data_IF_062567473154
#
_entry.id   IF_062567473154
#
_cell.length_a   1.000
_cell.length_b   1.000
_cell.length_c   1.000
_cell.angle_alpha   90.00
_cell.angle_beta   90.00
_cell.angle_gamma   90.00
#
_symmetry.space_group_name_H-M   'P 1'
#
loop_
_entity.id
_entity.type
_entity.pdbx_description
1 polymer ?
#
# COMPACT_ATOMS: atom_id res chain seq x y z
N UNK A 1 8.16 10.78 -0.62
CA UNK A 1 8.61 12.20 -1.15
C UNK A 1 7.36 12.97 -1.12
N UNK A 2 6.57 12.95 -2.79
CA UNK A 2 5.51 13.69 -3.14
C UNK A 2 4.31 13.58 -2.30
N UNK A 3 3.81 12.67 -2.21
CA UNK A 3 2.68 12.53 -1.32
C UNK A 3 2.80 12.88 0.27
N UNK A 4 3.65 13.52 0.71
CA UNK A 4 4.07 14.43 1.71
C UNK A 4 3.92 15.38 1.94
N UNK A 5 4.70 16.01 0.47
CA UNK A 5 4.06 17.81 0.18
C UNK A 5 2.78 17.76 -0.53
N UNK A 6 2.44 17.14 -1.02
CA UNK A 6 1.26 17.65 -1.77
C UNK A 6 -0.31 17.49 0.28
N UNK A 7 0.26 16.28 0.98
CA UNK A 7 -0.56 16.18 2.51
C UNK A 7 -0.20 17.26 3.43
N UNK A 8 0.30 18.63 3.14
CA UNK A 8 1.59 19.24 3.75
C UNK A 8 0.69 20.42 2.86
N UNK A 9 0.86 20.52 2.18
CA UNK A 9 0.08 21.86 1.90
C UNK A 9 -1.60 22.04 1.28
N UNK A 10 -2.54 20.56 1.95
CA UNK A 10 -3.91 20.37 1.98
C UNK A 10 -4.38 21.46 2.91
N UNK A 11 -5.38 21.86 2.05
CA UNK A 11 -6.73 22.47 2.66
C UNK A 11 -7.22 22.07 4.28
N UNK A 12 -7.37 21.74 5.37
CA UNK A 12 -7.54 21.46 6.59
C UNK A 12 -8.87 20.38 6.12
N UNK A 13 -9.69 20.83 5.44
CA UNK A 13 -10.93 19.63 5.13
C UNK A 13 -10.88 18.76 3.81
N UNK A 14 -9.75 18.83 3.40
CA UNK A 14 -9.52 18.03 2.00
C UNK A 14 -8.07 17.44 2.39
N UNK A 15 -7.37 17.32 3.51
CA UNK A 15 -6.23 16.31 3.53
C UNK A 15 -6.30 14.62 3.46
N UNK A 16 -7.49 13.89 3.22
CA UNK A 16 -7.87 12.96 2.71
C UNK A 16 -7.94 12.81 1.31
N UNK A 17 -8.69 13.62 0.52
CA UNK A 17 -8.34 13.76 -0.38
C UNK A 17 -7.45 14.05 -1.12
N UNK A 18 -6.20 15.21 -0.62
CA UNK A 18 -4.83 15.20 -1.61
C UNK A 18 -4.17 13.97 -0.97
N UNK A 19 -4.20 12.95 -0.03
CA UNK A 19 -3.64 12.04 0.76
C UNK A 19 -3.84 11.03 -0.64
N UNK A 20 -4.73 10.84 -0.93
CA UNK A 20 -5.12 9.40 -2.04
C UNK A 20 -4.70 9.73 -3.50
N UNK A 21 -4.54 10.88 -3.99
CA UNK A 21 -3.90 11.47 -5.51
C UNK A 21 -3.05 10.80 -5.55
N UNK A 22 -2.07 10.57 -4.97
CA UNK A 22 -1.09 9.68 -5.10
C UNK A 22 -1.21 7.96 -5.19
N UNK A 23 -2.10 7.41 -4.65
CA UNK A 23 -2.30 6.39 -4.61
C UNK A 23 -2.94 5.80 -5.85
N UNK A 24 -4.15 6.69 -6.48
CA UNK A 24 -4.56 6.81 -7.75
C UNK A 24 -3.92 6.05 -9.02
N UNK A 25 -2.33 6.07 -8.88
CA UNK A 25 -1.14 5.32 -9.24
C UNK A 25 -1.07 4.09 -9.71
N UNK A 26 -1.34 3.58 -8.66
CA UNK A 26 -1.37 1.57 -8.28
C UNK A 26 -2.24 1.45 -9.28
N UNK A 27 -3.92 1.37 -8.88
CA UNK A 27 -4.79 0.68 -9.75
C UNK A 27 -4.37 1.09 -11.47
N UNK A 28 -4.38 2.58 -11.52
CA UNK A 28 -3.88 2.83 -13.02
C UNK A 28 -2.78 1.70 -13.34
N UNK A 29 -1.73 2.18 -13.02
CA UNK A 29 -0.57 1.19 -13.35
C UNK A 29 -0.46 -0.37 -13.48
N UNK A 30 -1.75 -1.09 -12.62
CA UNK A 30 -2.10 -1.91 -12.24
C UNK A 30 -2.96 -2.67 -13.87
N UNK A 31 -3.83 -1.72 -14.05
CA UNK A 31 -4.95 -1.55 -15.36
C UNK A 31 -4.12 -1.87 -16.40
N UNK A 32 -3.43 -0.84 -16.57
CA UNK A 32 -2.84 -1.31 -17.71
C UNK A 32 -1.41 -2.09 -17.96
N UNK A 33 -0.99 -2.61 -17.01
CA UNK A 33 0.26 -4.01 -16.74
C UNK A 33 -0.56 -4.87 -17.27
N UNK A 34 -1.89 -5.11 -16.61
CA UNK A 34 -2.68 -6.09 -16.39
C UNK A 34 -3.01 -6.42 -18.04
N UNK A 35 -3.55 -5.18 -18.87
CA UNK A 35 -4.10 -5.14 -20.15
C UNK A 35 -2.93 -5.32 -21.31
N UNK A 36 -1.44 -4.85 -20.86
CA UNK A 36 -0.46 -5.10 -22.02
C UNK A 36 -0.28 -6.70 -21.91
N UNK A 37 0.09 -7.60 -20.31
CA UNK A 37 0.08 -8.57 -20.57
C UNK A 37 -0.79 -9.67 -20.80
N UNK A 38 -2.12 -9.33 -21.26
CA UNK A 38 -3.14 -9.72 -21.27
C UNK A 38 -3.05 -9.99 -22.97
N UNK A 39 -2.94 -8.53 -23.65
CA UNK A 39 -2.84 -8.70 -24.78
C UNK A 39 -1.32 -9.56 -25.32
N UNK A 40 -0.18 -9.55 -24.46
CA UNK A 40 0.90 -10.37 -24.65
C UNK A 40 0.46 -11.38 -25.21
N UNK A 41 -0.45 -12.26 -23.95
CA UNK A 41 -0.61 -13.99 -23.71
C UNK A 41 -1.75 -14.10 -24.72
N UNK A 42 -2.35 -13.08 -25.21
CA UNK A 42 -3.35 -13.60 -26.27
C UNK A 42 -2.55 -13.30 -27.82
N UNK A 43 -2.04 -12.62 -28.02
CA UNK A 43 -1.12 -12.11 -29.53
C UNK A 43 0.07 -13.09 -30.02
N UNK A 44 0.85 -13.42 -29.03
CA UNK A 44 2.25 -13.76 -29.05
C UNK A 44 2.51 -15.18 -28.69
N UNK A 45 3.04 -15.80 -29.88
CA UNK A 45 3.79 -17.34 -29.63
C UNK A 45 4.00 -17.07 -28.03
N UNK A 46 4.26 -18.47 -26.94
CA UNK A 46 4.64 -18.74 -26.51
C UNK A 46 6.47 -18.44 -26.22
N UNK A 47 7.13 -18.88 -27.42
CA UNK A 47 8.28 -18.83 -28.25
C UNK A 47 8.47 -17.11 -27.96
N UNK A 48 7.82 -15.89 -28.33
CA UNK A 48 7.97 -14.60 -28.71
C UNK A 48 8.24 -14.19 -27.37
N UNK A 49 6.79 -14.29 -26.71
CA UNK A 49 6.81 -14.39 -25.60
C UNK A 49 8.06 -13.95 -24.05
N UNK A 50 8.75 -15.43 -24.30
CA UNK A 50 9.59 -15.46 -23.96
C UNK A 50 11.33 -14.88 -24.30
N UNK A 51 11.06 -14.81 -25.72
CA UNK A 51 12.42 -14.45 -26.61
C UNK A 51 12.18 -12.80 -26.40
N UNK A 52 11.09 -12.05 -26.06
CA UNK A 52 11.01 -10.42 -26.59
C UNK A 52 9.77 -9.63 -25.50
N UNK A 53 8.45 -10.65 -25.56
CA UNK A 53 7.32 -9.97 -25.27
C UNK A 53 7.02 -9.61 -24.00
N UNK A 54 7.73 -10.54 -22.67
CA UNK A 54 8.00 -10.07 -21.39
C UNK A 54 8.74 -8.58 -20.85
N UNK A 55 9.88 -8.41 -21.78
CA UNK A 55 10.81 -7.32 -21.91
C UNK A 55 10.36 -6.09 -22.04
N UNK A 56 9.39 -6.37 -22.99
CA UNK A 56 8.42 -4.91 -23.39
C UNK A 56 7.92 -3.78 -22.84
N UNK A 57 7.04 -4.30 -21.28
CA UNK A 57 6.55 -3.58 -20.26
C UNK A 57 7.55 -2.78 -19.58
N UNK A 58 9.20 -3.55 -19.70
CA UNK A 58 10.30 -2.73 -18.63
C UNK A 58 10.51 -0.98 -19.73
N UNK A 59 10.33 -0.86 -20.99
CA UNK A 59 10.82 -0.06 -21.99
C UNK A 59 9.50 0.74 -21.43
N UNK A 60 8.28 0.94 -21.46
CA UNK A 60 7.10 1.06 -21.27
C UNK A 60 7.08 1.96 -19.80
N UNK A 61 7.41 0.78 -18.48
CA UNK A 61 7.78 1.76 -17.30
C UNK A 61 9.12 2.92 -17.55
N UNK A 62 9.91 2.15 -17.74
CA UNK A 62 11.02 3.34 -18.05
C UNK A 62 10.35 4.94 -18.29
N UNK A 63 9.70 4.44 -19.52
CA UNK A 63 9.42 5.83 -20.74
C UNK A 63 8.46 6.75 -19.51
N UNK A 64 7.39 6.18 -19.02
CA UNK A 64 7.14 6.40 -18.01
C UNK A 64 7.52 7.49 -16.80
N UNK A 65 8.79 6.52 -16.39
CA UNK A 65 9.64 7.09 -15.18
C UNK A 65 10.21 8.27 -15.59
N UNK A 66 10.86 8.20 -16.68
CA UNK A 66 11.25 9.49 -17.35
C UNK A 66 10.48 10.52 -17.02
N UNK A 67 9.28 10.84 -17.62
CA UNK A 67 8.26 11.62 -17.62
C UNK A 67 7.94 12.31 -16.25
N UNK A 68 7.45 10.94 -15.23
CA UNK A 68 7.78 11.39 -14.26
C UNK A 68 9.00 12.12 -13.32
N UNK A 69 9.93 11.63 -13.83
CA UNK A 69 11.63 12.30 -12.81
C UNK A 69 11.17 13.98 -13.54
N UNK A 70 11.19 14.08 -14.92
CA UNK A 70 10.63 15.72 -14.99
C UNK A 70 10.04 16.41 -13.98
N UNK A 71 8.58 16.01 -14.38
CA UNK A 71 7.46 15.73 -12.79
C UNK A 71 7.91 16.48 -11.64
N UNK A 72 8.73 15.62 -11.08
CA UNK A 72 9.53 15.55 -9.75
C UNK A 72 10.19 16.88 -9.75
N UNK A 73 10.96 17.20 -10.49
CA UNK A 73 11.80 18.39 -10.49
C UNK A 73 11.30 19.40 -10.77
N UNK A 74 10.24 19.69 -11.06
CA UNK A 74 9.39 20.66 -11.63
C UNK A 74 8.94 21.05 -10.14
N UNK A 75 8.21 20.19 -9.33
CA UNK A 75 7.57 20.97 -7.89
C UNK A 75 8.66 20.84 -6.78
N UNK A 76 10.00 20.29 -6.88
CA UNK A 76 11.30 20.86 -6.12
C UNK A 76 11.34 21.86 -6.10
N UNK A 77 11.03 23.00 -7.50
CA UNK A 77 11.14 24.71 -8.14
C UNK A 77 10.10 25.15 -7.30
N UNK A 78 9.14 24.26 -6.31
CA UNK A 78 8.19 25.59 -5.75
C UNK A 78 8.53 26.30 -4.26
N UNK A 79 7.84 27.20 -4.82
CA UNK A 79 7.86 28.74 -2.93
C UNK A 79 7.95 27.42 -1.53
N UNK A 80 6.94 26.60 -1.51
CA UNK A 80 6.31 25.70 -0.39
C UNK A 80 7.66 24.82 -0.19
N UNK A 81 8.01 24.20 -1.37
CA UNK A 81 9.23 23.32 -1.25
C UNK A 81 10.63 23.87 -0.30
N UNK A 82 10.52 25.10 -0.58
CA UNK A 82 12.11 25.93 -0.77
C UNK A 82 11.53 26.51 0.50
N UNK A 83 10.14 26.88 1.48
CA UNK A 83 9.91 26.98 2.61
C UNK A 83 10.19 25.55 3.79
N UNK A 84 9.57 24.54 3.20
CA UNK A 84 10.01 23.07 3.64
C UNK A 84 11.58 22.57 3.89
N UNK A 85 12.10 23.36 3.41
CA UNK A 85 13.62 22.88 3.47
C UNK A 85 14.26 24.01 4.08
N UNK A 86 14.06 24.95 4.49
CA UNK A 86 14.49 26.05 4.93
C UNK A 86 14.26 26.10 6.52
N UNK A 87 12.57 25.20 6.82
CA UNK A 87 12.55 25.08 8.23
C UNK A 87 13.54 23.72 8.47
N UNK A 88 14.11 23.08 7.43
CA UNK A 88 14.77 22.01 8.10
C UNK A 88 13.70 20.51 8.14
N UNK A 89 12.19 20.81 7.71
CA UNK A 89 11.80 19.35 7.57
C UNK A 89 12.19 18.34 6.49
N UNK A 90 12.95 19.22 5.92
CA UNK A 90 12.98 18.33 4.53
C UNK A 90 14.52 17.81 4.52
N UNK A 91 15.65 18.32 5.29
CA UNK A 91 16.71 17.73 5.56
C UNK A 91 16.96 16.44 6.10
N UNK A 92 18.14 15.39 5.35
CA UNK A 92 18.19 14.85 5.76
C UNK A 92 19.00 14.31 6.61
N UNK A 93 19.10 13.62 7.73
CA UNK A 93 19.78 13.16 9.15
C UNK A 93 20.66 11.94 8.55
N UNK A 94 21.73 11.63 9.23
CA UNK A 94 22.48 10.27 9.33
C UNK A 94 21.17 9.41 10.02
N UNK A 95 21.66 7.80 9.53
CA UNK A 95 20.04 6.82 9.86
C UNK A 95 20.61 6.11 11.17
N UNK A 96 21.06 6.16 11.89
CA UNK A 96 21.68 6.05 12.71
C UNK A 96 21.38 7.04 13.71
N UNK A 97 21.26 7.82 13.73
CA UNK A 97 20.71 8.78 14.56
C UNK A 97 19.54 8.94 14.48
N UNK A 98 18.81 9.08 13.09
CA UNK A 98 17.55 8.86 13.75
C UNK A 98 17.16 7.38 14.15
N UNK A 99 17.48 6.17 13.56
CA UNK A 99 17.44 4.92 14.78
C UNK A 99 17.32 5.10 15.97
N UNK A 100 18.49 5.54 16.35
CA UNK A 100 19.10 5.84 18.31
C UNK A 100 17.81 6.95 18.82
N UNK A 101 17.24 7.85 17.91
CA UNK A 101 16.01 8.98 18.41
C UNK A 101 15.06 8.12 18.39
N UNK A 102 14.35 7.86 17.09
CA UNK A 102 13.19 6.96 16.83
C UNK A 102 12.42 5.94 16.82
N UNK A 103 13.81 4.88 16.69
CA UNK A 103 13.72 3.67 16.69
C UNK A 103 12.54 2.82 16.85
N UNK A 104 11.53 2.75 18.46
CA UNK A 104 10.85 2.51 18.69
C UNK A 104 9.15 2.92 17.42
N UNK A 105 9.33 4.24 17.66
CA UNK A 105 8.27 4.91 16.16
C UNK A 105 8.27 4.25 15.40
N UNK A 106 9.98 4.39 14.53
CA UNK A 106 9.98 3.88 13.36
C UNK A 106 9.14 1.82 12.86
N UNK A 107 9.82 1.42 14.30
CA UNK A 107 9.40 0.04 14.31
C UNK A 107 7.67 0.02 14.21
N UNK A 108 7.07 0.32 15.12
CA UNK A 108 5.42 0.51 14.95
C UNK A 108 5.24 1.13 14.06
N UNK A 109 5.58 2.04 13.65
CA UNK A 109 4.70 2.84 11.77
C UNK A 109 5.66 1.84 10.65
N UNK A 110 6.20 1.09 10.97
CA UNK A 110 6.07 0.13 9.64
C UNK A 110 5.46 -0.70 9.71
N UNK A 111 4.76 -1.35 11.10
CA UNK A 111 3.58 -2.22 10.76
C UNK A 111 2.57 -1.64 10.60
N UNK A 112 2.04 -0.52 10.61
CA UNK A 112 1.02 -0.28 10.85
C UNK A 112 0.53 -0.09 9.27
N UNK A 113 1.06 -0.12 8.72
CA UNK A 113 0.52 -0.37 7.02
C UNK A 113 0.54 -1.48 6.43
N UNK A 114 1.20 -2.61 7.18
CA UNK A 114 1.36 -3.70 7.40
C UNK A 114 0.33 -4.95 6.59
N UNK A 115 -1.00 -4.75 7.02
CA UNK A 115 -2.11 -5.07 6.62
C UNK A 115 -2.51 -5.10 5.38
N UNK A 116 -2.18 -3.36 4.94
CA UNK A 116 -2.67 -2.50 3.48
C UNK A 116 -2.11 -3.06 2.29
N UNK A 117 -0.55 -3.08 2.48
CA UNK A 117 0.57 -3.98 1.92
C UNK A 117 0.83 -5.20 1.65
N UNK A 118 0.31 -6.33 2.89
CA UNK A 118 -0.19 -7.63 2.98
C UNK A 118 -1.34 -7.69 1.44
N UNK A 119 -2.83 -7.02 2.16
CA UNK A 119 -3.70 -7.14 1.15
C UNK A 119 -3.14 -6.57 -0.23
N UNK A 120 -2.74 -5.83 -0.86
CA UNK A 120 -2.07 -5.59 -2.01
C UNK A 120 -1.96 -6.43 -2.65
N UNK A 121 -0.73 -7.38 -2.13
CA UNK A 121 0.38 -8.69 -2.81
C UNK A 121 -1.19 -9.78 -2.69
N UNK A 122 -1.82 -9.57 -1.34
CA UNK A 122 -3.14 -10.88 -1.76
C UNK A 122 -3.97 -10.78 -2.77
N UNK A 123 -4.24 -9.01 -3.44
CA UNK A 123 -5.02 -9.43 -4.78
C UNK A 123 -4.45 -9.30 -5.78
N UNK A 124 -3.14 -9.13 -5.72
CA UNK A 124 -2.32 -8.78 -7.29
C UNK A 124 -1.61 -10.35 -7.61
N UNK A 125 -0.64 -10.16 -6.87
CA UNK A 125 0.71 -11.40 -7.30
C UNK A 125 -0.03 -12.81 -6.60
N UNK A 126 -0.38 -13.19 -5.62
CA UNK A 126 -1.04 -13.82 -4.88
C UNK A 126 -1.86 -15.14 -5.57
N UNK A 127 -3.12 -14.55 -5.91
CA UNK A 127 -4.01 -15.12 -6.84
C UNK A 127 -3.46 -15.22 -8.02
N UNK A 128 -3.17 -14.51 -8.78
CA UNK A 128 -2.50 -14.69 -10.18
C UNK A 128 -1.11 -16.17 -10.51
N UNK A 129 -0.73 -16.14 -8.96
CA UNK A 129 0.27 -17.48 -8.85
C UNK A 129 -0.48 -18.96 -8.43
N UNK A 130 -1.64 -18.08 -7.54
CA UNK A 130 -2.21 -19.78 -7.57
C UNK A 130 -3.24 -20.22 -8.49
N UNK A 131 -3.94 -19.08 -8.74
CA UNK A 131 -4.60 -19.62 -10.51
C UNK A 131 -4.00 -20.24 -11.56
N UNK A 132 -2.36 -19.73 -11.80
CA UNK A 132 -1.99 -20.36 -12.50
C UNK A 132 -0.97 -21.21 -12.10
N UNK A 133 -0.82 -22.06 -11.28
CA UNK A 133 0.37 -23.11 -10.14
C UNK A 133 -0.85 -23.93 -10.11
N UNK A 134 -2.17 -24.06 -9.85
CA UNK A 134 -3.02 -24.43 -8.82
C UNK A 134 -4.56 -25.17 -9.83
N UNK A 135 -4.83 -24.00 -10.81
CA UNK A 135 -5.84 -24.07 -11.11
C UNK A 135 -6.10 -24.18 -13.18
N UNK A 136 -6.88 -25.05 -13.99
CA UNK A 136 -7.00 -24.67 -14.99
C UNK A 136 -6.93 -23.59 -15.99
N UNK A 137 -7.24 -22.74 -15.05
CA UNK A 137 -7.46 -21.28 -15.59
C UNK A 137 -6.37 -20.64 -16.48
N UNK A 138 -6.70 -19.97 -17.69
CA UNK A 138 -5.64 -19.02 -18.28
C UNK A 138 -5.44 -18.03 -17.42
N UNK A 139 -3.62 -17.24 -17.52
CA UNK A 139 -3.73 -16.28 -16.82
C UNK A 139 -4.28 -15.05 -17.53
N UNK A 140 -4.78 -15.03 -19.36
CA UNK A 140 -5.31 -14.36 -19.71
C UNK A 140 -6.79 -13.25 -18.95
N UNK A 141 -7.59 -14.95 -18.18
CA UNK A 141 -8.69 -14.38 -17.84
C UNK A 141 -8.62 -13.91 -16.49
N UNK A 142 -7.55 -14.62 -15.48
CA UNK A 142 -7.07 -13.71 -14.47
C UNK A 142 -7.06 -12.38 -14.56
N UNK A 143 -6.33 -12.04 -15.80
CA UNK A 143 -6.05 -10.71 -15.68
C UNK A 143 -6.79 -9.66 -15.73
N UNK A 144 -8.31 -10.33 -17.12
CA UNK A 144 -8.82 -9.66 -17.26
C UNK A 144 -9.94 -9.44 -16.08
N UNK A 145 -10.01 -10.42 -15.33
CA UNK A 145 -10.56 -10.21 -13.81
C UNK A 145 -10.13 -9.31 -12.68
N UNK A 146 -8.39 -9.15 -12.67
CA UNK A 146 -7.48 -8.03 -12.00
C UNK A 146 -8.24 -6.89 -12.52
N UNK A 147 -8.67 -6.29 -13.95
CA UNK A 147 -8.25 -5.05 -14.16
C UNK A 147 -9.74 -4.67 -13.72
N UNK A 148 -10.47 -5.69 -13.88
CA UNK A 148 -12.09 -5.23 -13.07
C UNK A 148 -11.96 -4.94 -11.59
N UNK A 149 -11.19 -6.01 -10.89
CA UNK A 149 -11.23 -5.42 -9.74
C UNK A 149 -10.66 -4.43 -9.37
N UNK A 150 -9.15 -3.99 -10.28
CA UNK A 150 -8.61 -2.93 -9.92
C UNK A 150 -9.83 -1.65 -10.44
N UNK A 151 -10.30 -1.50 -11.20
CA UNK A 151 -11.03 -0.57 -11.59
C UNK A 151 -11.99 0.01 -9.92
N UNK A 152 -12.83 -1.33 -9.83
CA UNK A 152 -13.08 -1.15 -8.31
C UNK A 152 -12.33 -0.56 -7.18
N UNK A 153 -11.55 -1.33 -6.99
CA UNK A 153 -10.00 -0.51 -6.27
C UNK A 153 -10.06 1.10 -6.47
N UNK A 154 -9.76 1.52 -8.01
CA UNK A 154 -9.65 2.83 -8.27
C UNK A 154 -10.80 3.76 -7.54
N UNK A 155 -12.33 3.45 -7.84
CA UNK A 155 -13.20 3.80 -7.45
C UNK A 155 -13.33 4.14 -6.03
N UNK A 156 -12.38 2.71 -5.04
CA UNK A 156 -12.54 2.53 -3.51
C UNK A 156 -11.41 3.79 -2.92
N UNK A 157 -10.10 3.91 -3.52
CA UNK A 157 -9.55 4.97 -3.57
C UNK A 157 -9.82 6.39 -3.40
N UNK A 158 -10.90 6.62 -4.41
CA UNK A 158 -11.31 8.08 -4.67
C UNK A 158 -12.64 8.11 -3.18
N UNK A 159 -12.99 7.05 -2.86
CA UNK A 159 -14.34 7.06 -1.73
C UNK A 159 -13.62 7.11 -0.53
N UNK A 160 -11.95 6.23 -0.61
CA UNK A 160 -11.38 6.65 0.58
C UNK A 160 -10.85 8.00 1.42
N UNK A 161 -10.95 8.92 0.25
CA UNK A 161 -10.63 10.53 0.70
C UNK A 161 -11.33 11.24 1.17
N UNK A 162 -12.70 10.95 0.50
CA UNK A 162 -14.22 11.30 1.12
C UNK A 162 -14.17 11.21 2.47
N UNK A 163 -14.04 9.50 2.24
CA UNK A 163 -14.81 9.18 3.76
C UNK A 163 -13.65 9.54 4.70
N UNK A 164 -12.31 9.62 4.76
CA UNK A 164 -11.19 10.16 5.72
C UNK A 164 -11.20 11.40 5.79
N UNK A 165 -12.05 12.44 4.60
CA UNK A 165 -12.24 13.72 5.03
C UNK A 165 -13.45 14.11 6.05
N UNK A 166 -14.20 13.12 6.03
CA UNK A 166 -15.66 12.55 7.44
C UNK A 166 -15.58 12.34 8.31
N UNK A 167 -14.89 10.90 8.48
CA UNK A 167 -14.80 9.86 9.36
C UNK A 167 -13.06 9.81 10.33
N UNK A 168 -12.51 10.61 9.56
CA UNK A 168 -10.84 10.83 9.95
C UNK A 168 -10.19 9.75 9.60
N UNK A 169 -9.21 10.13 9.17
CA UNK A 169 -8.08 8.83 8.78
C UNK A 169 -7.55 7.70 9.50
N UNK A 170 -7.25 8.00 10.69
CA UNK A 170 -7.44 7.00 11.71
C UNK A 170 -8.26 6.05 12.02
N UNK A 171 -9.80 6.64 11.44
CA UNK A 171 -11.15 6.01 11.68
C UNK A 171 -10.90 5.10 10.84
N UNK A 172 -10.79 5.23 9.40
CA UNK A 172 -10.76 4.63 8.70
C UNK A 172 -10.06 3.52 8.19
N UNK A 173 -8.46 3.57 8.65
CA UNK A 173 -7.54 2.83 8.63
C UNK A 173 -8.03 1.64 9.94
N UNK A 174 -8.03 2.04 10.79
CA UNK A 174 -9.12 1.07 11.97
C UNK A 174 -9.80 0.09 11.33
N UNK A 175 -11.02 0.66 10.42
CA UNK A 175 -12.05 -0.39 10.22
C UNK A 175 -11.98 -0.67 9.16
N UNK A 176 -11.02 -0.30 8.46
CA UNK A 176 -10.45 -1.22 6.78
C UNK A 176 -9.30 -2.52 7.72
N UNK A 177 -9.06 -2.01 8.70
CA UNK A 177 -7.91 -3.51 8.93
C UNK A 177 -8.63 -4.63 9.44
N UNK A 178 -9.80 -3.71 10.56
CA UNK A 178 -10.58 -4.81 11.43
C UNK A 178 -11.52 -5.62 10.11
N UNK A 179 -12.04 -4.75 8.42
CA UNK A 179 -12.15 -5.69 7.35
C UNK A 179 -11.30 -6.30 6.79
N UNK A 180 -9.87 -6.09 6.94
CA UNK A 180 -9.03 -7.28 6.05
C UNK A 180 -9.05 -8.35 7.41
N UNK A 181 -9.25 -8.17 8.55
CA UNK A 181 -9.16 -9.05 9.31
C UNK A 181 -10.80 -10.33 9.42
N UNK A 182 -11.99 -9.79 8.93
CA UNK A 182 -12.79 -10.72 8.76
C UNK A 182 -12.68 -11.08 7.03
N UNK A 183 -12.19 -10.17 6.12
CA UNK A 183 -11.66 -11.05 4.56
C UNK A 183 -10.58 -12.06 5.09
N UNK A 184 -9.93 -11.96 5.69
CA UNK A 184 -8.93 -12.99 6.12
C UNK A 184 -9.08 -14.45 6.15
N UNK A 185 -10.27 -14.49 6.91
CA UNK A 185 -10.71 -15.47 7.27
C UNK A 185 -11.55 -16.32 6.65
N UNK A 186 -12.14 -15.72 5.11
CA UNK A 186 -13.38 -16.72 4.54
C UNK A 186 -12.74 -16.26 2.94
N UNK A 187 -11.92 -15.05 2.66
CA UNK A 187 -12.41 -15.05 1.39
C UNK A 187 -11.16 -15.76 0.44
N UNK A 188 -9.92 -16.08 1.03
CA UNK A 188 -9.01 -16.39 0.68
C UNK A 188 -9.81 -18.12 -0.47
N UNK A 189 -10.95 -18.66 0.43
CA UNK A 189 -11.52 -19.99 0.39
C UNK A 189 -12.32 -19.78 -0.93
N UNK A 190 -12.51 -18.50 -1.48
CA UNK A 190 -13.54 -18.18 -2.45
C UNK A 190 -12.33 -18.53 -4.13
N UNK A 191 -11.12 -18.61 -3.88
CA UNK A 191 -10.37 -18.61 -5.63
C UNK A 191 -10.49 -19.94 -5.45
N UNK A 192 -10.98 -20.97 -4.98
CA UNK A 192 -11.57 -22.63 -5.20
C UNK A 192 -12.65 -22.63 -5.54
N UNK A 193 -13.56 -21.19 -5.49
CA UNK A 193 -15.01 -21.40 -6.07
C UNK A 193 -15.47 -21.51 -7.08
N UNK A 194 -14.59 -21.50 -8.28
CA UNK A 194 -15.18 -21.52 -9.32
C UNK A 194 -15.17 -19.85 -9.68
N UNK A 195 -15.51 -19.32 -11.04
CA UNK A 195 -15.82 -17.83 -11.63
C UNK A 195 -15.88 -16.71 -10.68
N UNK A 196 -17.10 -17.36 -10.18
CA UNK A 196 -17.91 -16.31 -9.34
C UNK A 196 -17.28 -16.03 -7.71
N UNK A 197 -16.74 -17.07 -7.39
CA UNK A 197 -16.00 -17.32 -6.32
C UNK A 197 -14.56 -15.98 -6.31
N UNK A 198 -13.46 -16.56 -7.47
CA UNK A 198 -12.84 -15.71 -8.37
C UNK A 198 -13.20 -14.11 -8.29
N UNK A 199 -14.14 -13.99 -8.91
CA UNK A 199 -14.48 -12.64 -8.79
C UNK A 199 -15.09 -11.76 -7.70
N UNK A 200 -15.71 -12.43 -6.96
CA UNK A 200 -16.00 -12.15 -5.78
C UNK A 200 -15.08 -11.85 -4.72
N UNK A 201 -14.15 -13.22 -4.73
CA UNK A 201 -12.63 -12.47 -3.81
C UNK A 201 -11.80 -10.89 -4.40
N UNK A 202 -11.94 -11.15 -5.64
CA UNK A 202 -11.04 -9.52 -6.18
C UNK A 202 -11.36 -8.78 -5.95
N UNK A 203 -13.08 -8.30 -6.34
CA UNK A 203 -13.81 -7.16 -6.55
C UNK A 203 -13.68 -6.61 -4.99
N UNK A 204 -14.46 -7.66 -4.04
CA UNK A 204 -14.47 -7.26 -3.21
C UNK A 204 -12.87 -7.17 -1.99
N UNK A 205 -11.27 -7.76 -2.47
CA UNK A 205 -10.30 -7.54 -2.09
C UNK A 205 -10.21 -6.20 -2.85
N UNK A 206 -10.22 -5.69 -3.50
CA UNK A 206 -9.33 -4.19 -4.14
C UNK A 206 -10.19 -3.34 -3.72
N UNK A 207 -11.96 -3.37 -3.36
CA UNK A 207 -12.38 -2.32 -2.62
C UNK A 207 -11.81 -2.13 -1.52
N UNK A 208 -11.96 -3.17 -0.21
CA UNK A 208 -11.54 -2.90 0.65
C UNK A 208 -9.51 -2.77 0.74
N UNK A 209 -8.90 -3.31 -0.17
CA UNK A 209 -7.66 -2.71 -0.87
C UNK A 209 -7.60 -0.71 -0.63
N UNK A 210 -8.68 -0.62 -1.75
CA UNK A 210 -8.53 0.86 -2.33
C UNK A 210 -9.23 1.76 -0.93
N UNK A 211 -10.00 1.51 -0.03
CA UNK A 211 -10.00 2.23 1.02
C UNK A 211 -9.06 2.11 1.89
N UNK A 212 -8.55 1.21 2.28
CA UNK A 212 -7.27 1.42 3.25
C UNK A 212 -6.09 2.08 2.50
N UNK A 213 -5.74 1.21 1.08
CA UNK A 213 -4.29 1.99 0.72
C UNK A 213 -4.63 3.57 0.30
N UNK A 214 -5.44 4.09 -0.37
CA UNK A 214 -6.06 5.20 -0.19
C UNK A 214 -5.80 6.32 0.95
N UNK A 215 -5.71 5.85 2.26
CA UNK A 215 -5.02 6.36 3.86
C UNK A 215 -3.71 6.23 3.98
N UNK A 216 -3.13 4.86 3.67
CA UNK A 216 -1.92 4.62 4.21
C UNK A 216 -0.60 5.28 3.96
N UNK A 217 -0.84 6.40 2.91
CA UNK A 217 0.30 7.43 3.04
C UNK A 217 0.33 8.60 3.77
N UNK A 218 0.93 8.53 4.96
CA UNK A 218 1.41 9.72 6.06
C UNK A 218 0.62 9.76 7.64
N UNK A 219 0.19 9.03 7.86
CA UNK A 219 -0.08 8.35 9.57
C UNK A 219 1.37 8.79 10.17
N UNK A 220 2.24 8.29 9.80
CA UNK A 220 3.69 8.11 10.60
C UNK A 220 4.14 8.59 10.60
N UNK A 221 4.29 9.64 9.36
CA UNK A 221 5.45 10.88 9.31
C UNK A 221 5.12 12.19 10.68
N UNK A 222 4.11 12.46 10.95
CA UNK A 222 3.88 13.12 11.71
C UNK A 222 4.21 13.14 13.41
N UNK A 223 4.35 11.72 13.49
CA UNK A 223 4.98 11.47 14.83
C UNK A 223 6.46 11.63 15.57
N UNK A 224 7.41 11.98 14.21
CA UNK A 224 8.20 11.74 14.40
C UNK A 224 8.83 13.75 14.51
N UNK A 225 9.89 13.45 15.56
CA UNK A 225 10.40 14.96 15.54
C UNK A 225 10.97 15.39 14.47
N UNK A 226 10.41 17.31 14.56
CA UNK A 226 11.19 17.95 12.91
C UNK A 226 12.45 17.57 12.43
N UNK A 227 13.47 17.15 13.01
CA UNK A 227 14.60 17.57 12.66
C UNK A 227 14.93 15.78 12.45
N UNK A 228 14.42 14.49 12.86
CA UNK A 228 14.48 13.62 12.27
C UNK A 228 13.27 13.23 11.25
N UNK A 229 12.21 13.91 10.76
CA UNK A 229 11.05 13.51 10.23
C UNK A 229 11.07 12.83 9.01
N UNK A 230 12.21 13.32 8.22
CA UNK A 230 12.63 13.39 6.35
C UNK A 230 13.21 11.84 6.67
N UNK A 231 14.28 11.65 7.46
CA UNK A 231 15.00 10.31 7.54
C UNK A 231 13.87 9.13 7.78
N UNK A 232 13.46 9.25 9.08
CA UNK A 232 12.46 8.31 9.84
C UNK A 232 11.28 8.06 9.09
N UNK A 233 10.49 9.12 8.32
CA UNK A 233 9.78 9.08 7.34
C UNK A 233 9.79 7.55 6.45
N UNK A 234 10.70 8.25 5.79
CA UNK A 234 11.75 7.37 4.45
C UNK A 234 12.24 6.09 5.30
N UNK A 235 12.33 5.50 6.00
CA UNK A 235 13.18 4.07 6.47
C UNK A 235 12.00 3.83 6.87
N UNK A 236 10.97 4.62 7.50
CA UNK A 236 9.78 4.02 8.13
C UNK A 236 9.19 3.09 6.61
N UNK A 237 8.93 4.05 5.62
CA UNK A 237 8.41 3.81 4.70
C UNK A 237 8.90 2.34 4.03
N UNK A 238 10.18 2.52 3.62
CA UNK A 238 11.14 1.25 2.98
C UNK A 238 10.90 0.32 4.08
N UNK A 239 10.79 0.46 5.35
CA UNK A 239 10.82 -0.90 6.06
C UNK A 239 8.91 -1.25 5.81
N UNK A 240 8.51 -1.00 5.90
CA UNK A 240 6.70 -1.08 5.91
C UNK A 240 6.68 -1.90 4.09
N UNK A 241 7.21 -1.39 3.21
CA UNK A 241 7.00 -2.19 2.31
C UNK A 241 8.22 -3.52 2.24
N UNK A 242 9.09 -3.27 2.73
CA UNK A 242 10.14 -4.64 2.82
C UNK A 242 9.15 -5.57 3.51
N UNK A 243 8.69 -5.53 4.92
CA UNK A 243 8.06 -6.48 5.19
C UNK A 243 6.55 -6.65 4.77
N UNK A 244 5.87 -5.76 4.80
CA UNK A 244 4.83 -5.93 3.97
C UNK A 244 4.27 -6.57 2.78
N UNK A 245 4.96 -6.15 1.65
CA UNK A 245 5.35 -6.34 0.53
C UNK A 245 6.30 -7.50 -0.06
N UNK A 246 7.09 -6.88 0.27
CA UNK A 246 8.39 -7.64 0.00
C UNK A 246 8.33 -9.02 -0.02
N UNK A 247 8.20 -9.92 1.26
CA UNK A 247 8.39 -10.80 1.63
C UNK A 247 6.80 -12.18 1.19
N UNK A 248 5.69 -11.03 1.13
CA UNK A 248 4.51 -11.59 1.28
C UNK A 248 3.81 -12.40 0.14
N UNK A 249 3.93 -12.21 -1.05
CA UNK A 249 3.64 -12.79 -1.98
C UNK A 249 4.34 -14.42 -1.86
N UNK A 250 5.78 -14.35 -1.26
CA UNK A 250 6.62 -16.00 -1.77
C UNK A 250 5.96 -16.32 -0.02
N UNK A 251 5.68 -15.74 0.89
CA UNK A 251 5.69 -16.96 1.89
C UNK A 251 3.90 -17.22 2.23
N UNK A 252 3.31 -16.22 1.94
CA UNK A 252 1.58 -16.49 0.93
C UNK A 252 1.64 -18.00 0.54
N UNK A 253 2.32 -17.92 -0.81
CA UNK A 253 2.46 -19.14 -2.09
C UNK A 253 3.13 -19.98 -0.96
N UNK A 254 4.24 -20.04 -0.56
CA UNK A 254 4.70 -20.89 -0.23
C UNK A 254 4.10 -21.86 0.98
N UNK A 255 3.28 -21.40 2.37
CA UNK A 255 2.42 -21.45 3.42
C UNK A 255 1.12 -22.31 2.35
N UNK A 256 0.73 -21.90 1.56
CA UNK A 256 -0.76 -22.17 0.76
C UNK A 256 -0.37 -23.11 -0.09
N UNK A 257 0.43 -23.32 -0.36
CA UNK A 257 1.19 -24.39 -1.16
C UNK A 257 1.09 -25.82 0.03
N UNK A 258 1.75 -25.45 1.40
CA UNK A 258 1.66 -26.65 2.33
C UNK A 258 0.57 -27.29 2.61
N UNK A 259 -0.10 -25.91 2.86
CA UNK A 259 -1.52 -25.60 4.11
C UNK A 259 -2.54 -25.49 3.17
N UNK A 260 -3.09 -25.34 2.15
CA UNK A 260 -3.89 -24.97 0.86
C UNK A 260 -4.37 -22.68 1.25
N UNK A 261 -5.30 -23.06 0.91
CA UNK A 261 -5.95 -21.45 0.90
C UNK A 261 -6.42 -20.40 2.25
N UNK A 262 -6.48 -21.71 3.32
CA UNK A 262 -6.74 -21.29 4.80
C UNK A 262 -5.59 -20.56 5.48
N UNK A 263 -4.68 -21.19 4.62
CA UNK A 263 -3.15 -20.44 5.75
C UNK A 263 -2.92 -19.08 4.94
N UNK A 264 -2.75 -18.87 3.24
CA UNK A 264 -3.14 -17.43 3.04
C UNK A 264 -3.92 -16.63 4.33
N UNK A 265 -4.85 -17.08 4.39
CA UNK A 265 -6.13 -16.09 5.10
C UNK A 265 -5.22 -16.17 6.54
N UNK A 266 -4.74 -16.91 7.36
CA UNK A 266 -3.86 -17.12 8.11
C UNK A 266 -3.02 -15.99 8.10
N UNK A 267 -1.97 -15.64 6.88
CA UNK A 267 -1.56 -14.97 6.71
C UNK A 267 -1.41 -13.30 6.70
N UNK A 268 -2.78 -13.32 6.05
CA UNK A 268 -3.49 -11.83 5.90
C UNK A 268 -3.57 -11.25 7.31
N UNK A 269 -4.29 -12.24 8.46
CA UNK A 269 -5.03 -12.13 9.36
C UNK A 269 -3.84 -11.54 10.09
N UNK A 270 -2.52 -12.73 10.43
CA UNK A 270 -1.43 -12.04 10.75
C UNK A 270 -1.02 -10.62 10.84
N UNK A 271 -0.81 -10.05 9.63
CA UNK A 271 -0.72 -8.77 9.08
C UNK A 271 -1.81 -7.62 9.59
N UNK A 272 -2.64 -8.08 9.90
CA UNK A 272 -3.79 -7.65 10.19
C UNK A 272 -4.16 -7.39 11.83
N UNK A 273 -3.13 -8.10 12.60
CA UNK A 273 -3.25 -8.15 14.06
C UNK A 273 -2.14 -7.33 14.10
N UNK A 274 -0.71 -7.55 13.71
CA UNK A 274 0.10 -6.66 13.86
C UNK A 274 -0.40 -5.05 13.29
N UNK A 275 -0.74 -4.78 12.56
CA UNK A 275 -1.57 -3.57 12.44
C UNK A 275 -2.22 -3.16 13.34
N UNK A 276 -3.00 -3.84 13.78
CA UNK A 276 -3.98 -3.29 14.82
C UNK A 276 -3.23 -3.09 16.44
N UNK A 277 -2.04 -4.16 16.66
CA UNK A 277 -1.14 -3.70 17.71
C UNK A 277 -0.67 -2.62 17.46
N UNK A 278 0.16 -2.42 16.37
CA UNK A 278 0.97 -1.05 15.99
C UNK A 278 0.17 -0.40 16.03
N UNK A 279 -1.17 -0.19 15.55
CA UNK A 279 -1.91 0.99 15.71
C UNK A 279 -2.38 1.73 17.55
N UNK A 280 -2.89 0.50 18.75
CA UNK A 280 -2.90 0.50 19.63
C UNK A 280 -1.93 0.90 20.19
N UNK A 281 -0.30 0.48 20.07
CA UNK A 281 1.10 0.97 20.65
C UNK A 281 0.88 2.44 20.45
N UNK A 282 1.08 2.70 19.08
CA UNK A 282 1.26 4.55 18.89
C UNK A 282 0.28 5.28 19.22
N UNK A 283 -1.28 4.77 19.81
CA UNK A 283 -2.08 5.47 20.21
C UNK A 283 -1.60 5.59 21.98
N UNK A 284 -1.20 4.46 22.39
CA UNK A 284 -0.52 4.35 24.39
C UNK A 284 0.93 5.38 24.11
N UNK A 285 2.05 5.64 23.06
CA UNK A 285 3.05 6.50 23.17
C UNK A 285 2.46 7.88 22.99
N UNK A 286 1.59 7.86 22.49
CA UNK A 286 0.86 9.26 22.14
C UNK A 286 -0.09 10.04 23.54
N UNK A 287 -0.46 8.93 24.12
CA UNK A 287 -0.95 9.68 25.15
C UNK A 287 0.02 9.66 26.48
N UNK A 288 0.69 9.14 26.79
CA UNK A 288 2.19 8.80 27.73
C UNK A 288 3.09 10.26 27.43
N UNK A 289 2.94 10.80 25.77
CA UNK A 289 4.28 11.89 25.85
C UNK A 289 2.88 13.32 26.53
N UNK A 290 1.70 13.07 25.64
CA UNK A 290 0.94 14.06 26.34
C UNK A 290 0.80 14.37 27.77
N UNK A 291 0.27 13.23 28.53
CA UNK A 291 0.81 12.92 29.91
C UNK A 291 1.64 13.29 30.84
N UNK A 292 2.98 13.46 30.19
CA UNK A 292 4.30 14.04 30.92
C UNK A 292 4.00 15.73 30.40
N UNK A 293 3.74 15.99 29.60
CA UNK A 293 3.73 17.32 28.81
C UNK A 293 2.71 18.38 29.96
N UNK A 294 1.53 17.45 30.44
CA UNK A 294 0.94 18.06 31.08
C UNK A 294 1.27 18.06 32.99
N UNK A 295 1.85 17.05 33.32
CA UNK A 295 2.56 16.79 34.08
C UNK A 295 3.87 17.54 34.38
N UNK A 296 4.34 18.51 33.62
CA UNK A 296 6.00 19.31 33.42
C UNK A 296 5.11 20.45 33.25
N UNK A 297 3.86 20.72 33.36
CA UNK A 297 3.47 22.05 32.88
C UNK A 297 2.69 22.31 34.48
N UNK A 298 2.30 21.35 35.53
CA UNK A 298 1.87 21.40 37.07
C UNK A 298 2.62 21.47 37.82
#
# INVERSE_FOLDING_TARGET
>A
GLASLLALNAPENRRGWYAMIPQLGAPIGLIVASALFAFFLNTLSAADFLDWGWRYPFFVAFAINVVALFARLRIVVTPSFQKLFETRELQPVPVHTAVKAEGPRIAIGAFAPLASFAMFHMVTVFPLSWVFLFTQETPVRFLLIEMVGAAFGLLSILASGLLADRYGRRTLLAITAAGIAAFSGFAPQLLNGGAIGELTFMISGFILLGLSFGQASGPVASSFSLANRYTASALTSDLAWLFGAGFAPLAALWISSQFGLIAAGAYLLSGAICTLVALWLNRELARSASDKQRAAKA
#
